data_IF_355152523374
#
_entry.id   IF_355152523374
#
_cell.length_a   1.000
_cell.length_b   1.000
_cell.length_c   1.000
_cell.angle_alpha   90.00
_cell.angle_beta   90.00
_cell.angle_gamma   90.00
#
_symmetry.space_group_name_H-M   'P 1'
#
loop_
_entity.id
_entity.type
_entity.pdbx_description
1 polymer ?
#
# COMPACT_ATOMS: atom_id res chain seq x y z
N UNK A 1 22.15 4.29 -3.17
CA UNK A 1 21.82 5.59 -2.32
C UNK A 1 20.68 5.41 -1.63
N UNK A 2 21.14 5.84 -0.37
CA UNK A 2 20.39 5.28 0.89
C UNK A 2 19.67 7.11 0.86
N UNK A 3 18.19 7.12 0.77
CA UNK A 3 17.36 7.94 1.06
C UNK A 3 17.57 8.12 2.87
N UNK A 4 17.98 8.74 3.25
CA UNK A 4 17.61 9.46 4.74
C UNK A 4 16.35 10.27 4.84
N UNK A 5 15.85 9.72 5.70
CA UNK A 5 14.31 10.55 6.05
C UNK A 5 14.37 10.86 7.31
N UNK A 6 14.27 12.63 7.63
CA UNK A 6 14.00 13.10 8.88
C UNK A 6 12.73 13.30 9.29
N UNK A 7 11.97 12.66 10.20
CA UNK A 7 10.76 13.07 9.76
C UNK A 7 10.41 13.95 11.63
N UNK A 8 10.43 15.20 11.17
CA UNK A 8 10.34 16.17 12.21
C UNK A 8 8.75 16.25 12.72
N UNK A 9 8.47 16.15 14.46
CA UNK A 9 7.46 15.65 14.64
C UNK A 9 7.07 15.12 15.40
N UNK A 10 8.35 13.64 15.25
CA UNK A 10 8.02 12.13 15.47
C UNK A 10 7.73 12.10 17.10
N UNK A 11 8.61 12.59 18.05
CA UNK A 11 8.96 13.08 19.58
C UNK A 11 7.54 12.56 19.64
N UNK A 12 6.48 13.18 19.83
CA UNK A 12 5.23 13.50 21.06
C UNK A 12 4.35 11.92 20.63
N UNK A 13 4.42 11.72 19.00
CA UNK A 13 3.57 10.42 18.73
C UNK A 13 4.69 9.47 19.22
N UNK A 14 5.67 8.91 19.74
CA UNK A 14 6.44 8.32 20.13
C UNK A 14 6.42 8.14 22.06
N UNK A 15 6.21 9.69 22.39
CA UNK A 15 5.20 9.46 23.82
C UNK A 15 4.22 8.91 24.06
N UNK A 16 3.13 9.58 23.16
CA UNK A 16 1.90 9.14 22.90
C UNK A 16 1.45 7.47 22.76
N UNK A 17 2.51 6.97 22.17
CA UNK A 17 3.02 5.01 22.06
C UNK A 17 3.21 4.92 23.27
N UNK A 18 4.05 5.62 23.77
CA UNK A 18 4.82 4.88 25.21
C UNK A 18 3.86 4.99 26.22
N UNK A 19 2.56 5.75 26.51
CA UNK A 19 1.99 5.98 27.18
C UNK A 19 0.62 5.20 27.05
N UNK A 20 0.19 4.36 25.98
CA UNK A 20 -0.52 3.46 26.16
C UNK A 20 -0.04 2.00 25.89
N UNK A 21 -0.14 1.00 26.47
CA UNK A 21 -0.58 -0.70 26.55
C UNK A 21 0.15 -1.23 25.16
N UNK A 22 1.34 -1.89 25.27
CA UNK A 22 1.47 -2.42 23.89
C UNK A 22 0.95 -3.64 23.41
N UNK A 23 -0.27 -3.56 23.88
CA UNK A 23 -1.12 -4.13 23.31
C UNK A 23 -2.32 -3.59 22.32
N UNK A 24 -2.68 -2.50 22.71
CA UNK A 24 -3.17 -1.30 22.06
C UNK A 24 -2.20 -0.25 20.99
N UNK A 25 -1.02 -0.56 21.09
CA UNK A 25 0.06 0.18 20.01
C UNK A 25 -0.44 -0.35 18.84
N UNK A 26 -0.42 -1.59 18.31
CA UNK A 26 -0.46 -2.42 17.35
C UNK A 26 -1.50 -1.64 16.14
N UNK A 27 -3.14 -1.72 16.80
CA UNK A 27 -4.41 -0.98 16.12
C UNK A 27 -3.94 0.23 15.81
N UNK A 28 -3.58 1.33 16.02
CA UNK A 28 -3.20 2.54 15.50
C UNK A 28 -2.20 2.02 14.61
N UNK A 29 -1.47 2.17 14.43
CA UNK A 29 -0.13 1.87 13.19
C UNK A 29 -0.67 0.84 12.25
N UNK A 30 -0.99 -0.10 12.36
CA UNK A 30 -1.98 -0.80 11.06
C UNK A 30 -3.14 0.13 10.63
N UNK A 31 -3.98 0.63 11.22
CA UNK A 31 -4.78 1.20 10.72
C UNK A 31 -4.14 2.81 9.97
N UNK A 32 -2.57 3.35 10.31
CA UNK A 32 -1.94 4.22 9.74
C UNK A 32 -1.73 3.85 8.30
N UNK A 33 -0.99 2.26 8.54
CA UNK A 33 -0.34 1.82 7.51
C UNK A 33 -1.37 1.79 6.23
N UNK A 34 -2.32 1.45 6.52
CA UNK A 34 -4.11 1.60 5.81
C UNK A 34 -3.65 2.15 5.11
N UNK A 35 -3.63 3.47 5.70
CA UNK A 35 -4.09 4.89 4.54
C UNK A 35 -2.58 5.29 3.85
N UNK A 36 -1.78 5.11 4.78
CA UNK A 36 -0.35 5.46 3.44
C UNK A 36 -0.48 4.63 2.60
N UNK A 37 -0.57 3.13 2.63
CA UNK A 37 -0.10 2.25 1.78
C UNK A 37 -1.69 2.50 0.45
N UNK A 38 -2.53 3.47 1.21
CA UNK A 38 -3.93 3.59 0.50
C UNK A 38 -3.36 4.84 -0.58
N UNK A 39 -2.75 5.89 -0.32
CA UNK A 39 -2.21 7.02 -0.88
C UNK A 39 -1.35 6.34 -2.51
N UNK A 40 -0.65 5.43 -2.26
CA UNK A 40 0.47 4.72 -2.94
C UNK A 40 -0.39 2.77 -3.73
N UNK A 41 -1.47 2.59 -3.57
CA UNK A 41 -2.24 2.28 -3.93
C UNK A 41 -2.98 2.70 -5.43
N UNK A 42 -3.80 4.06 -5.17
CA UNK A 42 -4.26 5.10 -5.38
C UNK A 42 -3.52 5.84 -6.58
N UNK A 43 -2.33 6.23 -6.17
CA UNK A 43 -1.37 6.67 -7.06
C UNK A 43 -1.20 5.44 -8.27
N UNK A 44 -0.54 4.36 -8.17
CA UNK A 44 -0.35 2.74 -9.09
C UNK A 44 -1.19 2.79 -9.25
N UNK A 45 -2.49 2.84 -9.10
CA UNK A 45 -4.09 2.58 -9.84
C UNK A 45 -3.92 3.46 -11.22
N UNK A 46 -3.98 4.87 -11.00
CA UNK A 46 -3.82 5.91 -11.84
C UNK A 46 -2.67 5.80 -12.86
N UNK A 47 -1.59 5.46 -12.43
CA UNK A 47 -0.54 5.16 -13.37
C UNK A 47 -1.39 3.83 -14.70
N UNK A 48 -1.47 2.98 -13.87
CA UNK A 48 -1.75 1.88 -14.62
C UNK A 48 -3.31 2.32 -15.42
N UNK A 49 -3.83 3.23 -15.32
CA UNK A 49 -4.86 3.23 -16.08
C UNK A 49 -4.73 3.82 -17.53
N UNK A 50 -3.18 4.02 -17.89
CA UNK A 50 -2.53 4.82 -19.07
C UNK A 50 -2.36 3.49 -19.69
N UNK A 51 -1.84 2.26 -19.12
CA UNK A 51 -1.06 0.88 -19.74
C UNK A 51 -2.66 0.00 -19.93
N UNK A 52 -3.63 0.10 -19.03
CA UNK A 52 -5.02 -0.64 -19.73
C UNK A 52 -5.43 -0.49 -21.03
N UNK A 53 -5.79 -1.14 -21.71
CA UNK A 53 -5.53 -1.50 -23.12
C UNK A 53 -7.61 -1.86 -23.16
N UNK A 54 -8.03 -0.62 -23.61
CA UNK A 54 -9.54 -0.86 -24.14
C UNK A 54 -10.23 -1.73 -24.88
N UNK A 55 -9.26 -2.39 -25.59
CA UNK A 55 -9.81 -3.27 -26.94
C UNK A 55 -9.62 -4.53 -26.38
N UNK A 56 -8.53 -5.23 -25.21
CA UNK A 56 -8.73 -6.25 -24.78
C UNK A 56 -9.46 -6.46 -23.46
N UNK A 57 -10.22 -5.25 -23.08
CA UNK A 57 -10.90 -5.01 -21.95
C UNK A 57 -10.36 -5.60 -20.78
N UNK A 58 -9.05 -5.68 -20.69
CA UNK A 58 -8.06 -5.85 -19.57
C UNK A 58 -8.09 -4.81 -18.74
N UNK A 59 -8.08 -4.81 -17.18
CA UNK A 59 -7.38 -3.69 -16.24
C UNK A 59 -7.04 -3.96 -15.35
N UNK A 60 -5.68 -3.50 -14.78
CA UNK A 60 -4.88 -3.85 -14.53
C UNK A 60 -5.06 -2.87 -13.13
N UNK A 61 -5.44 -1.53 -13.21
CA UNK A 61 -6.43 -0.43 -12.59
C UNK A 61 -6.90 -0.81 -11.58
N UNK A 62 -7.79 -2.27 -12.25
CA UNK A 62 -8.93 -2.82 -11.22
C UNK A 62 -8.56 -3.79 -10.10
N UNK A 63 -6.99 -4.12 -10.13
CA UNK A 63 -6.60 -4.82 -9.72
C UNK A 63 -5.41 -4.66 -8.65
N UNK A 64 -5.04 -3.70 -8.91
CA UNK A 64 -4.28 -2.91 -7.54
C UNK A 64 -4.81 -2.72 -6.09
N UNK A 65 -4.01 -3.41 -5.08
CA UNK A 65 -5.03 -3.76 -4.04
C UNK A 65 -3.32 -3.77 -2.93
N UNK A 66 -4.33 -3.61 -1.67
CA UNK A 66 -3.42 -3.38 -0.59
C UNK A 66 -3.58 -4.49 0.26
N UNK A 67 -2.43 -5.57 0.74
CA UNK A 67 -2.76 -6.61 1.30
C UNK A 67 -1.66 -6.17 2.76
N UNK A 68 -2.71 -6.42 4.24
CA UNK A 68 -1.87 -6.91 5.17
C UNK A 68 -1.01 -8.16 5.51
N UNK A 69 0.31 -8.31 5.57
CA UNK A 69 0.92 -9.29 5.67
C UNK A 69 0.38 -9.79 6.86
N UNK A 70 -0.52 -10.75 7.48
CA UNK A 70 -0.37 -11.41 8.63
C UNK A 70 0.62 -12.40 8.68
N UNK A 71 0.82 -13.01 8.23
CA UNK A 71 2.14 -14.57 8.14
C UNK A 71 3.09 -13.85 9.07
N UNK A 72 3.37 -12.57 8.04
CA UNK A 72 4.89 -12.09 8.53
C UNK A 72 4.69 -10.90 9.72
N UNK A 73 3.35 -10.92 9.95
CA UNK A 73 3.15 -10.37 11.86
C UNK A 73 3.27 -11.16 12.92
N UNK A 74 2.81 -12.58 12.10
CA UNK A 74 2.58 -13.89 13.50
C UNK A 74 4.28 -13.99 13.53
N UNK A 75 5.17 -14.10 12.50
CA UNK A 75 6.27 -14.65 12.39
C UNK A 75 7.32 -13.43 13.59
N UNK A 76 7.50 -12.14 12.87
CA UNK A 76 8.04 -10.95 13.69
C UNK A 76 7.59 -10.14 14.51
N UNK A 77 6.29 -10.28 15.01
CA UNK A 77 5.31 -9.20 15.46
C UNK A 77 5.20 -7.73 14.38
N UNK A 78 5.92 -7.25 13.30
CA UNK A 78 6.19 -6.11 12.48
C UNK A 78 4.85 -6.27 11.43
N UNK A 79 4.28 -4.86 11.71
CA UNK A 79 3.34 -4.66 10.96
C UNK A 79 3.39 -4.15 9.57
N UNK A 80 3.44 -5.17 8.16
CA UNK A 80 3.58 -4.91 7.35
C UNK A 80 2.10 -5.00 6.43
N UNK A 81 2.48 -4.02 5.05
CA UNK A 81 1.05 -3.77 4.44
C UNK A 81 2.51 -3.78 3.33
N UNK A 82 1.50 -4.26 2.07
CA UNK A 82 2.28 -4.72 0.55
C UNK A 82 1.22 -3.70 -0.32
N UNK A 83 1.50 -3.06 -1.33
CA UNK A 83 0.62 -2.83 -2.71
C UNK A 83 1.38 -3.53 -3.45
N UNK A 84 0.20 -4.12 -4.06
CA UNK A 84 0.46 -4.63 -5.39
C UNK A 84 -0.77 -4.95 -6.39
N UNK A 85 -0.57 -5.98 -7.63
CA UNK A 85 -1.53 -6.63 -8.30
C UNK A 85 -2.31 -7.52 -7.45
N UNK A 86 -3.46 -7.88 -7.20
CA UNK A 86 -4.15 -9.07 -6.60
C UNK A 86 -4.50 -9.95 -7.47
N UNK A 87 -4.35 -10.57 -8.41
CA UNK A 87 -4.04 -11.56 -9.49
C UNK A 87 -3.33 -12.50 -9.73
N UNK A 88 -3.26 -13.48 -10.03
CA UNK A 88 -2.40 -14.71 -10.28
C UNK A 88 -0.68 -14.12 -11.31
N UNK A 89 -0.53 -14.35 -10.98
CA UNK A 89 0.75 -14.23 -12.18
C UNK A 89 1.23 -15.24 -13.52
N UNK A 90 1.22 -14.84 -14.36
CA UNK A 90 1.17 -15.85 -15.47
C UNK A 90 0.81 -15.53 -16.87
N UNK A 91 1.33 -16.60 -17.87
CA UNK A 91 0.60 -16.11 -19.17
C UNK A 91 -0.93 -15.82 -19.29
N UNK A 92 -0.55 -14.91 -20.08
CA UNK A 92 -2.27 -13.98 -20.73
C UNK A 92 -3.20 -15.66 -20.84
N UNK A 93 -4.10 -15.89 -20.74
CA UNK A 93 -5.11 -17.34 -21.16
C UNK A 93 -5.90 -17.06 -22.07
N UNK A 94 -4.87 -18.06 -23.18
CA UNK A 94 -6.03 -18.00 -24.30
C UNK A 94 -7.57 -18.14 -24.48
N UNK A 95 -8.62 -18.08 -25.16
CA UNK A 95 -9.62 -18.13 -25.11
C UNK A 95 -10.71 -17.00 -24.88
N UNK A 96 -11.73 -17.26 -23.96
CA UNK A 96 -12.67 -16.31 -23.50
C UNK A 96 -12.55 -15.94 -22.10
N UNK A 97 -11.13 -14.95 -21.97
CA UNK A 97 -11.21 -14.12 -20.67
C UNK A 97 -11.99 -13.67 -20.17
N UNK A 98 -12.18 -13.78 -18.69
CA UNK A 98 -13.28 -12.34 -18.01
C UNK A 98 -12.30 -11.19 -18.27
N UNK A 99 -13.15 -10.11 -19.13
CA UNK A 99 -12.91 -8.57 -19.16
C UNK A 99 -13.40 -8.05 -18.77
N UNK A 100 -14.01 -8.48 -17.69
CA UNK A 100 -14.80 -7.14 -16.50
C UNK A 100 -14.22 -6.88 -15.86
N UNK A 101 -14.97 -5.49 -15.04
CA UNK A 101 -14.37 -5.11 -13.71
C UNK A 101 -13.74 -5.87 -12.86
N UNK A 102 -12.15 -5.95 -12.69
CA UNK A 102 -11.52 -6.78 -11.96
C UNK A 102 -11.15 -8.69 -12.26
N UNK A 103 -11.11 -8.69 -13.49
CA UNK A 103 -10.85 -9.57 -14.50
C UNK A 103 -9.77 -9.87 -14.25
N UNK A 104 -9.36 -10.91 -14.41
CA UNK A 104 -7.61 -11.61 -14.41
C UNK A 104 -7.01 -10.69 -15.60
N UNK A 105 -5.76 -10.54 -14.64
CA UNK A 105 -4.82 -9.51 -15.31
C UNK A 105 -3.24 -10.22 -15.12
N UNK A 106 -3.26 -11.77 -15.52
CA UNK A 106 -1.72 -12.18 -14.89
C UNK A 106 -0.54 -11.61 -15.89
N UNK A 107 -0.34 -10.72 -16.84
CA UNK A 107 0.40 -10.15 -17.59
C UNK A 107 1.33 -9.06 -17.00
N UNK A 108 0.35 -8.44 -15.80
CA UNK A 108 1.03 -7.60 -14.62
C UNK A 108 2.04 -6.96 -14.29
N UNK A 109 2.80 -8.27 -14.68
CA UNK A 109 4.31 -7.83 -13.72
C UNK A 109 4.85 -7.88 -15.10
N UNK A 110 5.13 -8.53 -16.32
CA UNK A 110 5.32 -8.24 -17.57
C UNK A 110 5.93 -7.21 -18.09
N UNK A 111 4.40 -6.16 -17.92
CA UNK A 111 4.71 -4.66 -18.03
C UNK A 111 5.51 -4.12 -16.89
N UNK A 112 5.05 -4.50 -15.63
CA UNK A 112 6.05 -3.37 -14.83
C UNK A 112 7.28 -3.96 -14.83
N UNK A 113 8.44 -5.04 -15.05
CA UNK A 113 9.63 -5.64 -15.11
C UNK A 113 9.95 -5.42 -16.58
N UNK A 114 8.85 -5.59 -17.57
CA UNK A 114 9.35 -5.79 -19.08
C UNK A 114 10.22 -7.30 -19.37
N UNK A 115 10.16 -7.27 -20.37
CA UNK A 115 11.11 -9.16 -20.73
C UNK A 115 11.97 -8.63 -21.95
N UNK A 116 12.31 -9.71 -22.35
CA UNK A 116 13.55 -9.52 -23.53
C UNK A 116 13.30 -8.80 -24.74
N UNK A 117 11.85 -8.68 -24.98
CA UNK A 117 10.86 -8.74 -26.00
C UNK A 117 10.26 -6.96 -25.86
N UNK A 118 10.16 -7.02 -24.94
CA UNK A 118 9.09 -5.44 -24.50
C UNK A 118 9.91 -4.79 -23.07
N UNK A 119 10.09 -3.79 -23.55
CA UNK A 119 10.01 -2.68 -22.38
C UNK A 119 9.62 -2.35 -21.08
N UNK A 120 9.87 -2.60 -20.19
CA UNK A 120 9.02 -2.12 -18.91
C UNK A 120 8.78 -0.91 -18.83
N UNK A 121 6.99 -1.07 -18.36
CA UNK A 121 6.14 0.34 -18.21
C UNK A 121 6.24 0.02 -17.09
N UNK A 122 6.80 0.83 -15.87
CA UNK A 122 6.50 0.39 -14.17
C UNK A 122 5.44 1.07 -14.15
N UNK A 123 4.19 0.91 -13.47
CA UNK A 123 3.20 1.98 -12.36
C UNK A 123 3.06 1.82 -11.13
N UNK A 124 3.72 0.46 -10.24
CA UNK A 124 3.84 0.43 -9.16
C UNK A 124 4.88 0.84 -8.19
N UNK A 125 5.92 0.15 -9.16
CA UNK A 125 7.25 1.36 -8.68
C UNK A 125 7.11 3.07 -8.50
N UNK A 126 6.86 3.60 -9.68
CA UNK A 126 6.37 4.85 -9.40
C UNK A 126 5.03 5.60 -8.96
N UNK A 127 4.45 4.80 -8.27
CA UNK A 127 3.08 4.73 -7.37
C UNK A 127 4.08 4.72 -6.17
N UNK A 128 5.16 4.54 -5.60
CA UNK A 128 5.30 4.63 -4.41
C UNK A 128 6.76 5.64 -4.75
N UNK A 129 7.74 5.42 -5.34
CA UNK A 129 8.61 6.50 -4.90
C UNK A 129 8.19 8.13 -5.57
N UNK A 130 7.15 8.27 -6.10
CA UNK A 130 6.54 9.45 -6.48
C UNK A 130 5.70 10.11 -5.09
N UNK A 131 5.36 8.78 -4.27
CA UNK A 131 4.77 9.28 -3.25
C UNK A 131 4.85 9.09 -1.91
N UNK A 132 6.21 9.00 -1.80
CA UNK A 132 7.03 8.96 -0.12
C UNK A 132 6.66 9.74 0.57
N UNK A 133 7.12 10.73 0.27
CA UNK A 133 6.64 12.03 1.61
C UNK A 133 5.35 12.22 1.94
N UNK A 134 4.31 12.09 0.25
CA UNK A 134 2.95 11.77 1.31
C UNK A 134 2.57 10.65 1.66
N UNK A 135 2.69 10.14 1.77
CA UNK A 135 2.49 8.34 2.28
C UNK A 135 3.19 8.59 3.67
N UNK A 136 4.04 9.09 3.85
CA UNK A 136 4.81 9.31 5.37
C UNK A 136 4.15 10.04 6.21
N UNK A 137 3.71 11.32 5.71
CA UNK A 137 2.97 12.11 5.74
C UNK A 137 1.47 11.97 6.36
N UNK A 138 0.99 11.27 5.22
CA UNK A 138 -0.54 10.82 6.21
C UNK A 138 -0.29 9.58 6.93
N UNK A 139 0.81 8.87 7.21
CA UNK A 139 1.17 7.64 7.96
C UNK A 139 1.29 8.55 9.87
N UNK A 140 1.88 9.84 9.37
CA UNK A 140 2.25 10.20 10.88
C UNK A 140 1.39 11.19 11.01
N UNK A 141 0.31 11.62 10.07
CA UNK A 141 -0.63 12.14 10.84
C UNK A 141 -1.78 10.83 11.32
N UNK A 142 -1.80 10.31 10.25
CA UNK A 142 -2.90 9.00 10.71
C UNK A 142 -2.94 8.42 12.10
N UNK A 143 -1.66 8.26 12.24
CA UNK A 143 -0.93 7.33 13.85
C UNK A 143 -1.39 8.13 14.78
N UNK A 144 -1.31 10.02 14.79
CA UNK A 144 -1.26 10.62 15.69
C UNK A 144 -2.87 10.38 16.08
N UNK A 145 -3.63 10.91 14.96
CA UNK A 145 -5.31 10.78 15.16
C UNK A 145 -5.86 9.59 15.55
N UNK A 146 -5.09 8.00 15.53
CA UNK A 146 -5.45 6.77 16.25
C UNK A 146 -5.29 7.07 17.92
N UNK A 147 -3.95 7.38 17.94
CA UNK A 147 -3.22 7.26 19.35
C UNK A 147 -4.18 8.30 20.27
N UNK A 148 -4.53 9.65 20.06
CA UNK A 148 -5.76 10.48 20.43
C UNK A 148 -6.66 9.91 20.77
N UNK A 149 -7.59 9.06 19.95
CA UNK A 149 -8.79 8.16 19.78
C UNK A 149 -8.65 7.08 21.05
N UNK A 150 -7.37 6.58 21.21
CA UNK A 150 -7.20 5.58 21.73
C UNK A 150 -7.09 6.04 23.47
N UNK A 151 -6.15 7.29 23.67
CA UNK A 151 -6.02 7.65 24.89
C UNK A 151 -7.17 8.58 25.38
N UNK A 152 -7.94 8.95 24.72
CA UNK A 152 -9.62 9.56 24.72
C UNK A 152 -10.68 8.09 25.36
N UNK A 153 -10.48 6.95 24.60
CA UNK A 153 -10.80 6.43 24.79
C UNK A 153 -10.97 5.72 26.20
N UNK A 154 -9.27 5.74 26.81
CA UNK A 154 -9.21 4.72 27.91
C UNK A 154 -8.98 5.96 29.13
N UNK A 155 -9.44 6.74 28.98
CA UNK A 155 -10.17 7.63 30.43
C UNK A 155 -9.02 9.04 30.42
N UNK A 156 -8.06 9.01 29.32
CA UNK A 156 -7.23 10.47 29.42
C UNK A 156 -8.05 11.66 29.13
N UNK A 157 -9.10 12.28 29.97
CA UNK A 157 -9.32 13.30 30.26
C UNK A 157 -8.60 14.19 30.49
N UNK A 158 -8.07 15.29 29.61
CA UNK A 158 -7.18 16.69 29.90
C UNK A 158 -7.13 16.83 28.21
#
# INVERSE_FOLDING_TARGET
MVVEFSILGLDPILEKMRSIPVELRKKPGRSALGSAARVVANAAKQNALSIDDAETGRRIADNVTQRFRSRYFKQTGDLKISVGVGTEKGRIPKGNPDTGAKGNTPHWHLVELGTEKMRAEPFLQPGLEQNISKATDTFVTQLDLQLDKIIKKQGGAT
#
